data_IF_083375257503
#
_entry.id   IF_083375257503
#
_cell.length_a   1.000
_cell.length_b   1.000
_cell.length_c   1.000
_cell.angle_alpha   90.00
_cell.angle_beta   90.00
_cell.angle_gamma   90.00
#
_symmetry.space_group_name_H-M   'P 1'
#
loop_
_entity.id
_entity.type
_entity.pdbx_description
1 polymer ?
#
# COMPACT_ATOMS: atom_id res chain seq x y z
N UNK A 1 -3.26 4.77 5.87
CA UNK A 1 -2.16 3.51 6.55
C UNK A 1 -1.44 3.80 5.56
N UNK A 2 -1.26 3.83 4.33
CA UNK A 2 0.27 4.05 3.36
C UNK A 2 1.11 5.09 4.09
N UNK A 3 0.97 6.03 4.49
CA UNK A 3 1.58 6.88 5.63
C UNK A 3 2.05 6.62 7.18
N UNK A 4 1.07 6.21 7.86
CA UNK A 4 1.61 5.27 8.98
C UNK A 4 2.62 4.11 8.59
N UNK A 5 2.72 3.03 7.55
CA UNK A 5 3.79 2.40 7.08
C UNK A 5 4.86 2.97 6.67
N UNK A 6 4.45 3.75 6.17
CA UNK A 6 6.17 4.70 5.82
C UNK A 6 6.54 5.68 6.91
N UNK A 7 6.09 5.62 7.76
CA UNK A 7 6.40 6.66 9.05
C UNK A 7 7.22 5.43 10.02
N UNK A 8 6.26 4.27 9.92
CA UNK A 8 7.34 3.38 10.49
C UNK A 8 8.07 2.77 10.96
N UNK A 9 8.54 2.67 9.18
CA UNK A 9 9.31 2.25 8.29
C UNK A 9 10.98 3.29 8.34
N UNK A 10 10.75 4.77 8.60
CA UNK A 10 11.54 5.64 8.64
C UNK A 10 11.79 5.00 9.98
N UNK A 11 10.90 4.90 10.77
CA UNK A 11 11.42 5.06 12.49
C UNK A 11 11.92 3.84 12.60
N UNK A 12 11.71 2.94 11.85
CA UNK A 12 12.55 1.79 12.22
C UNK A 12 14.19 1.60 12.08
N UNK A 13 14.27 2.62 10.52
CA UNK A 13 15.47 2.90 9.92
C UNK A 13 16.22 3.90 11.06
N UNK A 14 15.85 4.87 11.44
CA UNK A 14 16.58 5.60 12.13
C UNK A 14 17.76 4.74 13.44
N UNK A 15 16.25 3.66 14.12
CA UNK A 15 16.74 2.74 14.97
C UNK A 15 18.38 2.09 14.43
N UNK A 16 18.07 1.66 12.99
CA UNK A 16 19.08 0.89 12.74
C UNK A 16 20.47 1.60 12.56
N UNK A 17 20.22 2.58 12.10
CA UNK A 17 21.33 3.76 11.46
C UNK A 17 22.03 4.33 13.60
N UNK A 18 21.33 4.23 14.15
CA UNK A 18 21.63 4.90 15.44
C UNK A 18 22.75 3.72 16.44
N UNK A 19 21.98 2.32 15.96
CA UNK A 19 22.67 1.01 16.47
C UNK A 19 23.93 0.80 15.58
N UNK A 20 23.94 1.40 14.40
CA UNK A 20 25.29 1.13 13.54
C UNK A 20 26.11 2.14 13.54
N UNK A 21 25.83 3.46 13.89
CA UNK A 21 26.89 4.15 14.64
C UNK A 21 27.43 3.67 16.02
N UNK A 22 26.83 3.50 16.82
CA UNK A 22 27.09 2.68 18.11
C UNK A 22 27.87 2.07 18.47
N UNK A 23 28.07 0.61 17.03
CA UNK A 23 28.64 -0.87 17.02
C UNK A 23 29.84 -0.11 16.89
N UNK A 24 29.89 0.90 15.19
CA UNK A 24 31.19 1.15 14.75
C UNK A 24 32.35 2.75 15.59
N UNK A 25 31.15 3.24 16.46
CA UNK A 25 32.07 4.04 17.17
C UNK A 25 32.62 2.86 18.47
N UNK A 26 32.57 2.05 18.92
CA UNK A 26 32.98 0.64 19.77
C UNK A 26 33.79 0.24 18.94
N UNK A 27 33.79 -0.38 17.66
CA UNK A 27 34.29 -0.71 17.49
C UNK A 27 35.54 -0.02 17.25
N UNK A 28 35.92 1.29 16.74
CA UNK A 28 36.55 2.06 16.18
C UNK A 28 37.57 2.31 17.44
N UNK A 29 37.00 2.37 18.68
CA UNK A 29 37.45 2.33 20.16
C UNK A 29 38.10 1.16 20.33
N UNK A 30 38.00 0.02 19.67
CA UNK A 30 38.68 -1.49 20.22
C UNK A 30 39.60 -1.14 19.33
N UNK A 31 39.98 -1.02 17.91
CA UNK A 31 40.51 -0.71 17.17
C UNK A 31 41.91 0.39 17.19
N UNK A 32 41.47 1.28 17.89
CA UNK A 32 42.20 2.32 18.65
C UNK A 32 43.17 1.89 20.06
N UNK A 33 42.46 0.67 20.55
CA UNK A 33 43.04 0.30 21.99
C UNK A 33 42.98 1.06 23.15
N UNK A 34 42.01 1.72 22.78
CA UNK A 34 41.69 3.11 23.53
C UNK A 34 40.61 2.59 24.94
N UNK A 35 40.38 1.57 25.06
CA UNK A 35 39.49 -0.05 25.79
C UNK A 35 40.39 -0.89 26.51
N UNK A 36 40.29 -0.42 28.28
CA UNK A 36 41.00 -1.10 29.08
C UNK A 36 40.92 -2.95 28.49
N UNK A 37 42.00 -3.34 28.76
CA UNK A 37 42.06 -4.96 28.81
C UNK A 37 41.00 -5.94 28.59
N UNK A 38 40.67 -5.18 30.51
CA UNK A 38 39.66 -5.99 31.78
C UNK A 38 38.04 -5.49 31.17
N UNK A 39 37.95 -4.66 29.92
CA UNK A 39 36.61 -4.18 29.44
C UNK A 39 36.65 -4.53 27.96
N UNK A 40 37.73 -5.05 27.41
CA UNK A 40 37.28 -5.34 25.68
C UNK A 40 36.75 -6.34 25.92
N UNK A 41 36.13 -7.94 26.55
CA UNK A 41 35.16 -8.61 26.11
C UNK A 41 34.15 -7.92 26.55
N UNK A 42 33.93 -7.47 27.11
CA UNK A 42 32.38 -6.61 27.66
C UNK A 42 31.52 -6.17 26.62
N UNK A 43 32.76 -5.44 26.44
CA UNK A 43 32.96 -4.33 24.89
C UNK A 43 32.17 -4.74 23.87
N UNK A 44 33.17 -6.01 23.09
CA UNK A 44 32.81 -6.83 22.01
C UNK A 44 31.60 -7.98 22.47
N UNK A 45 31.16 -8.03 23.28
CA UNK A 45 29.59 -8.71 23.83
C UNK A 45 29.10 -7.37 23.43
N UNK A 46 28.74 -6.54 23.88
CA UNK A 46 28.19 -5.32 23.05
C UNK A 46 28.06 -5.03 21.56
N UNK A 47 28.97 -5.06 21.10
CA UNK A 47 29.28 -5.22 19.58
C UNK A 47 28.27 -5.98 19.16
N UNK A 48 28.66 -7.19 19.32
CA UNK A 48 27.43 -8.52 19.10
C UNK A 48 25.74 -8.36 19.37
N UNK A 49 25.41 -7.39 19.99
CA UNK A 49 24.19 -7.72 20.77
C UNK A 49 23.82 -6.68 19.64
N UNK A 50 24.70 -5.51 19.50
CA UNK A 50 23.87 -4.22 18.07
C UNK A 50 24.13 -5.03 17.07
N UNK A 51 24.75 -6.08 16.48
CA UNK A 51 24.93 -6.64 15.31
C UNK A 51 23.89 -7.31 15.19
N UNK A 52 23.24 -7.90 16.21
CA UNK A 52 21.95 -8.99 16.14
C UNK A 52 20.73 -7.67 16.03
N UNK A 53 20.86 -6.68 16.76
CA UNK A 53 19.33 -5.90 16.77
C UNK A 53 19.58 -4.88 15.51
N UNK A 54 20.74 -5.04 14.36
CA UNK A 54 20.90 -4.32 13.30
C UNK A 54 19.87 -5.17 12.41
N UNK A 55 20.66 -6.27 12.50
CA UNK A 55 20.23 -7.61 11.80
C UNK A 55 18.46 -7.58 11.40
N UNK A 56 17.73 -7.42 12.99
CA UNK A 56 16.55 -7.49 13.28
C UNK A 56 15.89 -6.45 13.13
N UNK A 57 16.23 -4.84 12.84
CA UNK A 57 15.99 -4.00 12.47
C UNK A 57 15.69 -3.68 10.82
N UNK A 58 16.39 -4.27 10.01
CA UNK A 58 16.60 -4.68 8.95
C UNK A 58 15.38 -5.38 8.42
N UNK A 59 15.30 -6.87 9.22
CA UNK A 59 14.36 -7.69 8.62
C UNK A 59 12.95 -6.78 8.83
N UNK A 60 12.65 -6.14 10.26
CA UNK A 60 11.32 -5.60 10.34
C UNK A 60 11.24 -4.81 9.34
N UNK A 61 12.22 -3.75 9.09
CA UNK A 61 12.28 -2.65 7.71
C UNK A 61 11.50 -3.27 7.03
N UNK A 62 12.06 -4.58 6.18
CA UNK A 62 12.04 -5.52 4.68
C UNK A 62 9.92 -5.47 5.00
N UNK A 63 9.58 -6.28 6.16
CA UNK A 63 8.62 -7.07 6.74
C UNK A 63 7.36 -5.32 6.36
N UNK A 64 8.00 -4.44 6.81
CA UNK A 64 6.88 -3.40 7.08
C UNK A 64 6.98 -2.70 5.85
N UNK A 65 8.05 -2.89 4.59
CA UNK A 65 7.81 -2.51 3.27
C UNK A 65 7.57 -2.90 2.52
N UNK A 66 7.96 -4.35 2.19
CA UNK A 66 7.27 -5.51 1.07
C UNK A 66 5.90 -6.40 1.49
N UNK A 67 5.80 -6.25 3.12
CA UNK A 67 4.62 -6.83 3.58
C UNK A 67 4.39 -8.24 4.31
N UNK A 68 4.57 -9.04 5.02
CA UNK A 68 4.85 -10.42 6.06
C UNK A 68 4.38 -11.39 4.79
N UNK A 69 3.47 -11.19 3.52
CA UNK A 69 3.20 -12.40 2.70
C UNK A 69 4.35 -12.56 1.78
N UNK A 70 5.16 -11.26 1.30
CA UNK A 70 6.20 -11.16 0.16
C UNK A 70 8.12 -11.60 1.07
N UNK A 71 7.85 -11.21 2.15
CA UNK A 71 9.33 -11.37 2.80
C UNK A 71 9.25 -13.70 3.25
N UNK A 72 8.37 -13.78 3.10
CA UNK A 72 8.54 -15.11 3.56
C UNK A 72 8.24 -15.50 5.42
N UNK A 73 7.79 -16.64 5.86
CA UNK A 73 7.38 -16.72 7.01
C UNK A 73 9.01 -16.47 7.92
N UNK A 74 9.75 -17.16 7.85
CA UNK A 74 11.36 -17.16 8.30
C UNK A 74 11.88 -15.63 8.68
N UNK A 75 10.90 -14.32 8.14
CA UNK A 75 11.47 -13.35 8.31
C UNK A 75 10.29 -12.57 8.60
N UNK A 76 9.07 -13.07 9.08
CA UNK A 76 8.42 -12.33 9.96
C UNK A 76 9.03 -12.12 11.57
N UNK A 77 8.84 -10.76 11.63
CA UNK A 77 9.47 -10.37 13.47
C UNK A 77 8.29 -9.32 13.94
N UNK A 78 7.26 -8.50 12.98
CA UNK A 78 6.35 -7.80 13.46
C UNK A 78 5.10 -8.79 14.10
N UNK A 79 4.37 -8.52 15.02
CA UNK A 79 2.68 -8.71 15.01
C UNK A 79 1.75 -7.81 14.88
N UNK A 80 1.11 -7.96 14.97
CA UNK A 80 0.06 -7.18 14.88
C UNK A 80 -1.18 -7.71 15.16
N UNK A 81 -1.75 -6.81 16.26
CA UNK A 81 -2.94 -7.91 17.41
C UNK A 81 -2.55 -9.26 17.80
N UNK A 82 -1.20 -9.34 18.27
CA UNK A 82 -0.41 -10.27 18.24
C UNK A 82 -0.17 -11.29 17.84
N UNK A 83 -0.57 -11.21 16.75
CA UNK A 83 -0.08 -12.14 15.15
C UNK A 83 0.65 -11.75 14.32
N UNK A 84 1.78 -12.84 14.37
CA UNK A 84 2.97 -12.91 13.22
C UNK A 84 2.13 -13.05 12.04
N UNK A 85 2.79 -12.34 10.80
CA UNK A 85 2.29 -12.62 9.35
C UNK A 85 0.90 -11.75 8.67
N UNK A 86 0.72 -10.94 9.56
CA UNK A 86 -0.21 -9.63 8.90
C UNK A 86 -0.24 -8.25 8.55
N UNK A 87 1.36 -8.25 8.51
CA UNK A 87 1.79 -6.82 8.41
C UNK A 87 1.76 -6.69 6.55
N UNK A 88 0.59 -5.88 6.23
CA UNK A 88 0.82 -5.30 5.00
C UNK A 88 1.66 -3.91 4.54
N UNK A 89 2.18 -4.72 3.88
CA UNK A 89 3.89 -3.77 3.81
C UNK A 89 2.94 -2.53 2.71
N UNK A 90 4.37 -1.34 3.31
CA UNK A 90 3.66 0.11 2.53
C UNK A 90 3.58 0.15 0.98
N UNK A 91 4.22 -1.15 0.42
CA UNK A 91 4.20 -0.83 -1.54
C UNK A 91 2.98 -1.79 -1.81
N UNK A 92 2.44 -2.63 -0.83
CA UNK A 92 1.15 -3.31 -1.02
C UNK A 92 0.51 -2.07 -0.60
N UNK A 93 -0.10 -1.48 0.22
CA UNK A 93 -0.70 -0.15 0.07
C UNK A 93 -0.74 0.66 -0.81
N UNK A 94 0.73 0.73 -1.83
CA UNK A 94 1.05 1.89 -2.82
C UNK A 94 0.21 1.00 -4.09
N UNK A 95 0.61 -0.25 -4.49
CA UNK A 95 0.09 -0.61 -4.97
C UNK A 95 -1.80 -1.31 -5.26
N UNK A 96 -2.48 -0.81 -3.51
CA UNK A 96 -3.99 -1.19 -3.64
C UNK A 96 -4.70 0.10 -4.03
N UNK A 97 -3.34 1.27 -3.91
CA UNK A 97 -3.79 2.74 -3.92
C UNK A 97 -3.94 2.93 -5.26
N UNK A 98 -2.88 2.65 -5.75
CA UNK A 98 -2.80 2.49 -7.76
C UNK A 98 -3.82 2.03 -8.00
N UNK A 99 -4.03 0.45 -7.93
CA UNK A 99 -5.26 -0.05 -8.50
C UNK A 99 -6.76 0.85 -7.96
N UNK A 100 -7.14 1.05 -7.07
CA UNK A 100 -8.29 1.79 -6.75
C UNK A 100 -8.46 3.03 -7.35
N UNK A 101 -7.31 3.80 -8.14
CA UNK A 101 -7.32 5.22 -8.12
C UNK A 101 -7.80 4.60 -10.22
N UNK A 102 -7.29 3.25 -10.54
CA UNK A 102 -7.80 2.88 -12.16
C UNK A 102 -9.00 2.36 -11.78
N UNK A 103 -9.25 2.25 -10.54
CA UNK A 103 -11.12 1.50 -10.60
C UNK A 103 -11.96 3.04 -10.52
N UNK A 104 -11.45 3.84 -10.03
CA UNK A 104 -12.26 5.17 -9.87
C UNK A 104 -12.28 5.88 -11.24
N UNK A 105 -11.52 6.10 -12.12
CA UNK A 105 -11.51 6.12 -13.44
C UNK A 105 -12.44 5.92 -14.13
N UNK A 106 -12.73 4.34 -14.09
CA UNK A 106 -14.01 3.32 -14.32
C UNK A 106 -15.22 4.12 -13.88
N UNK A 107 -15.07 4.37 -12.74
CA UNK A 107 -16.33 5.06 -11.98
C UNK A 107 -16.81 6.44 -12.97
N UNK A 108 -15.36 6.95 -12.93
CA UNK A 108 -16.15 8.58 -13.63
C UNK A 108 -16.57 7.98 -15.66
N UNK A 109 -15.91 7.57 -15.72
CA UNK A 109 -16.61 6.88 -17.31
C UNK A 109 -17.72 6.29 -17.62
N UNK A 110 -18.32 5.70 -15.92
CA UNK A 110 -19.43 5.10 -15.98
C UNK A 110 -20.28 6.40 -15.85
N UNK A 111 -20.24 6.92 -15.06
CA UNK A 111 -21.10 8.30 -14.35
C UNK A 111 -21.57 9.42 -15.58
N UNK A 112 -19.79 9.44 -16.97
CA UNK A 112 -20.17 10.55 -17.60
C UNK A 112 -21.51 9.47 -18.52
N UNK A 113 -21.17 8.34 -19.05
CA UNK A 113 -22.47 7.67 -19.93
C UNK A 113 -23.67 8.01 -19.04
N UNK A 114 -23.88 7.38 -17.80
CA UNK A 114 -24.79 7.67 -16.91
C UNK A 114 -25.91 9.12 -17.39
N UNK A 115 -24.74 10.30 -17.00
CA UNK A 115 -25.31 11.50 -17.33
C UNK A 115 -26.08 12.26 -18.85
N UNK A 116 -25.11 11.54 -19.99
CA UNK A 116 -25.50 11.52 -21.20
C UNK A 116 -27.15 10.80 -21.38
N UNK A 117 -26.89 9.81 -21.17
CA UNK A 117 -27.94 9.22 -20.41
C UNK A 117 -29.40 9.92 -20.21
N UNK A 118 -29.09 10.64 -19.09
CA UNK A 118 -30.12 11.50 -18.64
C UNK A 118 -30.30 12.79 -19.51
N UNK A 119 -29.22 13.19 -20.19
CA UNK A 119 -29.86 14.38 -20.95
C UNK A 119 -30.27 14.01 -22.21
N UNK A 120 -29.95 12.96 -22.66
CA UNK A 120 -30.92 12.26 -23.76
C UNK A 120 -32.08 11.88 -23.45
N UNK A 121 -32.56 11.30 -22.43
CA UNK A 121 -33.56 11.26 -22.18
C UNK A 121 -34.45 12.24 -21.95
N UNK A 122 -33.98 13.47 -21.05
CA UNK A 122 -34.67 14.69 -20.89
C UNK A 122 -35.35 15.01 -22.48
N UNK A 123 -34.36 15.51 -23.67
CA UNK A 123 -34.36 15.83 -25.07
C UNK A 123 -35.51 14.70 -25.80
N UNK A 124 -35.75 13.35 -25.46
CA UNK A 124 -36.75 12.43 -25.97
C UNK A 124 -37.74 12.97 -25.17
N UNK A 125 -37.96 12.95 -24.27
CA UNK A 125 -39.29 13.57 -23.72
C UNK A 125 -40.07 14.98 -23.91
N UNK A 126 -39.54 16.01 -24.17
CA UNK A 126 -39.15 17.41 -24.99
C UNK A 126 -40.00 16.91 -26.38
N UNK A 127 -39.55 16.17 -27.16
CA UNK A 127 -39.49 16.23 -28.55
C UNK A 127 -40.91 15.43 -28.87
N UNK A 128 -41.94 16.47 -29.40
CA UNK A 128 -43.48 16.14 -29.90
C UNK A 128 -43.48 14.84 -31.68
N UNK A 129 -41.93 15.54 -32.14
CA UNK A 129 -41.56 14.50 -33.67
C UNK A 129 -41.57 12.75 -33.06
N UNK A 130 -42.25 12.24 -34.18
CA UNK A 130 -42.01 10.59 -33.55
C UNK A 130 -40.54 10.00 -34.03
N UNK A 131 -40.31 10.31 -34.65
CA UNK A 131 -39.05 9.46 -35.49
C UNK A 131 -37.43 10.20 -34.78
N UNK A 132 -37.53 11.24 -34.53
CA UNK A 132 -36.39 11.57 -33.29
C UNK A 132 -36.27 11.48 -32.01
N UNK A 133 -37.89 11.64 -31.49
CA UNK A 133 -37.94 10.72 -30.21
C UNK A 133 -37.34 9.52 -29.99
N UNK A 134 -37.72 8.73 -30.98
CA UNK A 134 -36.91 7.19 -30.79
C UNK A 134 -35.28 6.95 -31.00
N UNK A 135 -34.87 8.00 -32.15
CA UNK A 135 -33.75 7.63 -32.00
C UNK A 135 -33.13 8.25 -30.67
N UNK A 136 -33.54 9.70 -30.13
CA UNK A 136 -33.07 10.32 -28.77
C UNK A 136 -33.12 8.57 -27.75
N UNK A 137 -34.18 8.37 -27.81
CA UNK A 137 -34.70 7.47 -26.61
C UNK A 137 -33.83 5.88 -26.58
N UNK A 138 -33.48 5.51 -27.92
CA UNK A 138 -32.76 4.42 -28.00
C UNK A 138 -31.49 4.87 -28.19
N UNK A 139 -30.90 5.94 -28.23
CA UNK A 139 -29.24 6.18 -27.70
C UNK A 139 -29.54 6.12 -26.26
N UNK A 140 -30.46 6.98 -25.63
CA UNK A 140 -30.77 6.80 -24.27
C UNK A 140 -30.26 5.43 -23.52
N UNK A 141 -31.09 4.35 -24.24
CA UNK A 141 -31.06 3.26 -23.30
C UNK A 141 -29.54 2.44 -24.02
N UNK A 142 -28.94 2.59 -25.25
CA UNK A 142 -27.01 1.99 -25.64
C UNK A 142 -26.27 2.75 -24.53
N UNK A 143 -26.77 4.25 -24.13
CA UNK A 143 -25.42 4.61 -23.47
C UNK A 143 -25.57 4.04 -22.03
N UNK A 144 -27.31 4.43 -21.65
CA UNK A 144 -27.38 3.29 -19.90
C UNK A 144 -27.06 2.00 -20.16
N UNK A 145 -26.93 1.26 -20.93
CA UNK A 145 -26.23 -0.08 -20.76
C UNK A 145 -24.68 0.02 -21.01
N UNK A 146 -23.96 0.81 -21.95
CA UNK A 146 -23.06 1.02 -21.64
C UNK A 146 -22.21 1.18 -20.23
N UNK A 147 -23.46 2.38 -20.09
CA UNK A 147 -22.53 3.15 -18.10
C UNK A 147 -22.97 1.90 -17.16
N UNK A 148 -23.81 1.42 -17.26
CA UNK A 148 -24.29 0.08 -16.61
C UNK A 148 -22.90 -1.19 -16.43
N UNK A 149 -22.68 -1.33 -17.31
CA UNK A 149 -21.78 -2.65 -17.64
C UNK A 149 -20.56 -2.08 -17.30
N UNK A 150 -20.10 -1.08 -17.94
CA UNK A 150 -18.91 0.17 -16.89
C UNK A 150 -18.62 -0.18 -15.36
N UNK A 151 -19.98 -0.01 -14.74
CA UNK A 151 -19.98 0.19 -13.34
C UNK A 151 -20.15 -1.27 -12.87
N UNK A 152 -20.50 -2.06 -13.35
CA UNK A 152 -20.57 -3.72 -13.23
C UNK A 152 -19.29 -4.01 -12.88
N UNK A 153 -18.44 -3.71 -13.90
CA UNK A 153 -16.85 -4.34 -13.99
C UNK A 153 -16.08 -3.68 -13.22
N UNK A 154 -16.41 -2.00 -13.14
CA UNK A 154 -15.21 -1.67 -12.03
C UNK A 154 -15.90 -2.13 -10.61
N UNK A 155 -17.17 -2.61 -10.11
CA UNK A 155 -17.61 -3.23 -8.90
C UNK A 155 -16.48 -4.25 -8.92
N UNK A 156 -16.46 -5.22 -9.94
CA UNK A 156 -16.23 -6.81 -9.73
C UNK A 156 -14.79 -6.12 -9.63
N UNK A 157 -14.08 -5.67 -10.15
CA UNK A 157 -12.98 -5.37 -9.86
C UNK A 157 -12.18 -4.77 -8.37
N UNK A 158 -13.21 -3.81 -8.10
CA UNK A 158 -12.92 -3.40 -6.50
C UNK A 158 -13.16 -4.63 -5.33
N UNK A 159 -13.73 -5.49 -5.41
CA UNK A 159 -14.15 -6.76 -4.88
C UNK A 159 -13.33 -7.52 -4.72
N UNK A 160 -11.84 -7.80 -5.98
CA UNK A 160 -10.65 -7.94 -5.54
C UNK A 160 -9.62 -7.94 -4.76
N UNK A 161 -9.70 -6.53 -4.12
CA UNK A 161 -8.52 -5.94 -3.40
C UNK A 161 -8.98 -6.62 -2.00
N UNK A 162 -7.89 -7.38 -2.02
CA UNK A 162 -7.95 -7.86 -0.30
C UNK A 162 -8.08 -6.49 1.11
N UNK A 163 -8.18 -5.11 0.76
CA UNK A 163 -7.97 -4.53 1.68
C UNK A 163 -9.14 -4.04 2.31
N UNK A 164 -10.64 -4.81 1.33
CA UNK A 164 -12.03 -3.82 1.13
C UNK A 164 -12.84 -5.09 2.22
N UNK A 165 -12.08 -6.45 1.94
CA UNK A 165 -12.89 -7.37 2.39
C UNK A 165 -12.73 -7.44 3.99
#
# INVERSE_FOLDING_TARGET
EKTTAYQWFNSKGMKENLAEGQRDILQGLIAAGSIDKKQIEGTKKVVRDLDEKIKRYGREKNEILLGSEKVGKENWVQSVDGKMGQVIGAKQWEDNATRLGAIGDWYDRATLFLQFCLVLGAVALVLQTGRYKWVFFGSMVVLGLIGSAISLYAYLEAAKIPVLG
#
